data_IF_114576569702
#
_entry.id   IF_114576569702
#
_cell.length_a   1.000
_cell.length_b   1.000
_cell.length_c   1.000
_cell.angle_alpha   90.00
_cell.angle_beta   90.00
_cell.angle_gamma   90.00
#
_symmetry.space_group_name_H-M   'P 1'
#
loop_
_entity.id
_entity.type
_entity.pdbx_description
1 polymer ?
#
# COMPACT_ATOMS: atom_id res chain seq x y z
N UNK A 1 -2.14 22.40 -7.05
CA UNK A 1 -2.91 22.07 -7.55
C UNK A 1 -2.52 20.21 -8.72
N UNK A 2 -3.21 19.58 -8.32
CA UNK A 2 -2.13 18.21 -9.26
C UNK A 2 -2.89 17.88 -10.63
N UNK A 3 -2.38 18.39 -11.60
CA UNK A 3 -2.91 17.83 -13.27
C UNK A 3 -2.20 18.45 -14.22
N UNK A 4 -2.01 17.81 -15.34
CA UNK A 4 -1.52 18.53 -16.46
C UNK A 4 -2.41 19.88 -17.04
N UNK A 5 -1.43 20.48 -17.37
CA UNK A 5 -2.11 22.08 -18.44
C UNK A 5 -1.54 21.85 -19.12
N UNK A 6 -1.56 23.35 -20.14
CA UNK A 6 -0.67 23.46 -21.65
C UNK A 6 -0.74 24.78 -21.55
N UNK A 7 0.11 25.52 -22.13
CA UNK A 7 0.52 26.94 -22.81
C UNK A 7 0.06 27.05 -23.81
N UNK A 8 -0.56 28.07 -24.27
CA UNK A 8 -1.08 28.68 -25.70
C UNK A 8 -0.20 30.03 -26.07
N UNK A 9 -0.48 30.23 -26.91
CA UNK A 9 -0.22 31.55 -27.66
C UNK A 9 -1.49 31.42 -28.68
N UNK A 10 -2.31 33.08 -28.43
CA UNK A 10 -3.48 33.51 -29.23
C UNK A 10 -2.65 34.71 -30.23
N UNK A 11 -2.95 34.99 -31.75
CA UNK A 11 -2.76 36.24 -32.27
C UNK A 11 -3.69 36.94 -32.43
N UNK A 12 -3.46 38.54 -31.70
CA UNK A 12 -4.77 39.36 -32.44
C UNK A 12 -4.28 40.59 -32.71
N UNK A 13 -4.15 41.36 -34.41
CA UNK A 13 -3.65 42.17 -34.61
C UNK A 13 -1.99 42.76 -34.50
N UNK A 14 -1.08 41.46 -34.91
CA UNK A 14 0.15 41.58 -34.49
C UNK A 14 0.63 41.46 -33.51
N UNK A 15 -0.20 41.04 -32.26
CA UNK A 15 0.46 40.82 -30.93
C UNK A 15 -0.14 39.10 -30.59
N UNK A 16 0.76 38.97 -29.67
CA UNK A 16 0.45 37.57 -29.49
C UNK A 16 0.46 37.26 -27.77
N UNK A 17 -0.84 37.03 -27.71
CA UNK A 17 -1.40 36.48 -25.61
C UNK A 17 -0.80 35.23 -25.26
N UNK A 18 0.28 35.00 -24.05
CA UNK A 18 0.79 33.64 -24.17
C UNK A 18 0.20 33.50 -22.42
N UNK A 19 -0.38 32.47 -22.29
CA UNK A 19 -1.49 32.18 -21.16
C UNK A 19 -1.31 30.56 -20.79
N UNK A 20 -2.07 30.11 -19.31
CA UNK A 20 -1.84 28.82 -19.61
C UNK A 20 -3.25 28.35 -18.71
N UNK A 21 -3.41 27.08 -19.11
CA UNK A 21 -4.87 26.71 -18.78
C UNK A 21 -4.69 25.01 -18.75
N UNK A 22 -5.73 24.50 -17.66
CA UNK A 22 -6.28 23.27 -17.86
C UNK A 22 -7.11 22.62 -18.75
N UNK A 23 -8.19 23.64 -19.33
CA UNK A 23 -9.09 23.40 -19.90
C UNK A 23 -9.02 24.17 -21.19
N UNK A 24 -8.44 24.04 -22.09
CA UNK A 24 -7.92 24.88 -23.30
C UNK A 24 -9.41 25.17 -24.13
N UNK A 25 -10.43 24.68 -24.26
CA UNK A 25 -11.81 24.73 -25.10
C UNK A 25 -12.49 25.95 -24.24
N UNK A 26 -12.82 25.71 -23.08
CA UNK A 26 -13.50 26.92 -22.44
C UNK A 26 -12.34 27.90 -22.32
N UNK A 27 -10.79 27.90 -21.70
CA UNK A 27 -10.45 29.44 -21.63
C UNK A 27 -10.53 29.86 -23.30
N UNK A 28 -10.36 29.02 -24.58
CA UNK A 28 -10.09 29.71 -25.53
C UNK A 28 -10.96 30.31 -25.99
N UNK A 29 -12.51 29.65 -25.56
CA UNK A 29 -13.41 30.03 -25.92
C UNK A 29 -14.30 31.81 -25.41
N UNK A 30 -13.67 31.31 -24.17
CA UNK A 30 -13.84 32.62 -23.05
C UNK A 30 -12.56 33.76 -23.40
N UNK A 31 -11.66 33.64 -24.11
CA UNK A 31 -11.30 34.74 -24.91
C UNK A 31 -11.22 35.59 -26.10
N UNK A 32 -11.81 34.42 -26.72
CA UNK A 32 -12.92 34.87 -28.21
C UNK A 32 -13.91 35.31 -27.59
N UNK A 33 -14.97 35.37 -26.74
CA UNK A 33 -15.83 35.79 -26.55
C UNK A 33 -15.97 37.31 -25.94
N UNK A 34 -15.32 37.74 -24.71
CA UNK A 34 -14.83 38.88 -24.31
C UNK A 34 -13.73 39.83 -25.26
N UNK A 35 -13.11 39.34 -25.76
CA UNK A 35 -11.93 39.87 -26.40
C UNK A 35 -12.34 40.82 -27.81
N UNK A 36 -13.90 39.96 -28.66
CA UNK A 36 -14.28 40.33 -29.55
C UNK A 36 -13.49 40.18 -31.15
N UNK A 37 -12.92 39.14 -30.94
CA UNK A 37 -12.31 38.44 -32.31
C UNK A 37 -13.03 37.33 -32.87
N UNK A 38 -12.61 37.23 -33.87
CA UNK A 38 -13.39 35.75 -34.07
C UNK A 38 -12.28 35.00 -34.81
N UNK A 39 -10.94 35.08 -35.44
CA UNK A 39 -10.26 34.49 -36.40
C UNK A 39 -8.79 34.86 -35.82
N UNK A 40 -8.83 34.09 -35.06
CA UNK A 40 -7.21 34.15 -34.06
C UNK A 40 -6.03 32.95 -34.25
N UNK A 41 -5.07 33.35 -35.08
CA UNK A 41 -4.07 32.03 -34.54
C UNK A 41 -3.90 31.78 -33.44
N UNK A 42 -3.97 30.47 -32.74
CA UNK A 42 -4.17 29.83 -31.85
C UNK A 42 -3.47 28.98 -31.97
N UNK A 43 -1.99 28.33 -30.78
CA UNK A 43 -1.07 27.33 -30.39
C UNK A 43 -1.28 26.72 -29.25
N UNK A 44 -1.67 25.49 -28.85
CA UNK A 44 -1.64 24.67 -28.02
C UNK A 44 -0.56 23.85 -27.56
N UNK A 45 0.75 24.32 -26.89
CA UNK A 45 1.52 22.91 -26.21
C UNK A 45 0.95 21.52 -26.33
N UNK A 46 1.72 20.59 -26.03
CA UNK A 46 1.61 19.69 -25.22
C UNK A 46 1.32 19.44 -24.13
N UNK A 47 0.98 18.47 -22.91
CA UNK A 47 0.40 18.39 -22.01
C UNK A 47 1.44 18.25 -21.02
N UNK A 48 1.58 19.45 -19.96
CA UNK A 48 2.84 18.99 -18.82
C UNK A 48 2.54 19.40 -17.28
N UNK A 49 2.96 18.44 -16.40
CA UNK A 49 2.44 19.38 -15.36
C UNK A 49 3.30 20.54 -15.25
N UNK A 50 4.32 20.75 -15.32
CA UNK A 50 4.68 21.83 -14.88
C UNK A 50 4.80 22.82 -15.93
N UNK A 51 3.27 23.01 -16.30
CA UNK A 51 2.39 24.37 -17.57
C UNK A 51 2.67 25.45 -16.82
N UNK A 52 2.63 26.28 -15.43
CA UNK A 52 3.02 27.07 -14.74
C UNK A 52 4.02 27.50 -15.22
N UNK A 53 4.92 26.67 -14.42
CA UNK A 53 6.55 26.70 -14.99
C UNK A 53 6.88 27.16 -16.58
N UNK A 54 6.41 26.05 -17.38
CA UNK A 54 6.66 26.78 -18.76
C UNK A 54 5.85 28.59 -19.23
N UNK A 55 4.78 28.64 -18.64
CA UNK A 55 4.26 30.11 -18.99
C UNK A 55 5.52 30.74 -18.33
N UNK A 56 5.56 30.42 -16.93
CA UNK A 56 6.97 31.99 -16.32
C UNK A 56 8.02 31.85 -17.21
N UNK A 57 8.46 30.48 -17.66
CA UNK A 57 9.67 30.80 -18.34
C UNK A 57 9.45 31.67 -19.50
N UNK A 58 8.08 31.16 -20.56
CA UNK A 58 8.57 31.71 -21.86
C UNK A 58 7.41 33.33 -21.65
N UNK A 59 7.00 33.74 -20.69
CA UNK A 59 7.20 35.28 -20.07
C UNK A 59 8.43 35.94 -19.87
N UNK A 60 9.55 35.12 -18.92
CA UNK A 60 10.56 35.77 -18.81
C UNK A 60 11.89 36.42 -20.28
N UNK A 61 11.38 34.83 -21.01
CA UNK A 61 12.14 35.02 -22.12
C UNK A 61 11.53 36.00 -23.22
N UNK A 62 10.54 36.29 -23.44
CA UNK A 62 9.88 37.52 -23.89
C UNK A 62 9.29 38.61 -23.06
N UNK A 63 10.60 38.89 -21.74
CA UNK A 63 9.98 39.86 -21.52
C UNK A 63 10.18 41.43 -22.07
N UNK A 64 10.95 41.16 -22.93
CA UNK A 64 11.44 42.14 -23.93
C UNK A 64 10.77 42.97 -24.71
N UNK A 65 9.91 42.16 -25.13
CA UNK A 65 8.73 42.76 -25.94
C UNK A 65 7.33 42.57 -24.88
N UNK A 66 7.36 42.65 -24.34
CA UNK A 66 6.09 42.87 -23.47
C UNK A 66 5.47 44.18 -23.27
N UNK A 67 3.96 44.25 -24.05
CA UNK A 67 3.39 45.39 -23.91
C UNK A 67 2.56 45.58 -22.54
N UNK A 68 0.85 44.74 -22.55
CA UNK A 68 0.40 45.29 -21.36
C UNK A 68 -0.17 43.51 -21.20
N UNK A 69 0.11 43.50 -19.68
CA UNK A 69 -0.27 42.30 -19.32
C UNK A 69 0.57 41.07 -19.97
N UNK A 70 -0.28 39.90 -20.35
CA UNK A 70 0.05 38.94 -21.19
C UNK A 70 0.60 38.85 -22.58
N UNK A 71 0.19 39.89 -22.55
CA UNK A 71 0.74 40.41 -24.60
C UNK A 71 1.70 40.94 -24.74
N UNK A 72 2.24 40.40 -26.09
CA UNK A 72 4.06 40.50 -26.69
C UNK A 72 3.69 41.23 -28.09
N UNK A 73 4.76 41.83 -28.29
CA UNK A 73 4.91 42.71 -29.59
C UNK A 73 5.86 41.48 -30.15
N UNK A 74 5.50 40.35 -30.37
CA UNK A 74 6.36 39.06 -31.28
C UNK A 74 5.11 38.62 -32.45
N UNK A 75 6.09 37.82 -33.44
CA UNK A 75 5.12 37.20 -34.50
C UNK A 75 4.65 35.91 -33.82
N UNK A 76 3.88 35.26 -33.98
CA UNK A 76 2.89 34.23 -33.99
C UNK A 76 3.83 32.80 -33.58
N UNK A 77 4.43 32.71 -34.79
CA UNK A 77 5.48 31.54 -35.06
C UNK A 77 6.74 31.59 -33.96
N UNK A 78 7.44 32.73 -33.44
CA UNK A 78 8.36 32.93 -32.93
C UNK A 78 8.05 33.06 -31.42
N UNK A 79 6.76 33.27 -31.18
CA UNK A 79 5.96 32.48 -29.82
C UNK A 79 5.97 31.19 -29.44
N UNK A 80 5.44 30.58 -30.60
CA UNK A 80 5.43 28.94 -30.47
C UNK A 80 6.34 28.43 -30.43
N UNK A 81 7.49 28.80 -30.93
CA UNK A 81 8.53 28.13 -30.96
C UNK A 81 9.47 28.30 -29.48
N UNK A 82 8.75 29.47 -29.07
CA UNK A 82 9.71 29.41 -27.53
C UNK A 82 8.78 28.58 -26.46
N UNK A 83 7.71 28.82 -26.72
CA UNK A 83 6.73 27.64 -26.21
C UNK A 83 7.34 26.42 -26.37
N UNK A 84 7.37 26.05 -27.18
CA UNK A 84 8.24 24.48 -27.49
C UNK A 84 9.61 23.98 -27.35
N UNK A 85 10.42 25.34 -27.48
CA UNK A 85 11.78 24.72 -26.89
C UNK A 85 11.76 24.44 -25.18
N UNK A 86 10.83 25.88 -24.38
CA UNK A 86 10.87 25.62 -23.19
C UNK A 86 10.23 24.16 -22.53
N UNK A 87 9.10 23.71 -23.57
CA UNK A 87 8.36 22.88 -23.25
C UNK A 87 9.55 21.05 -23.45
N UNK A 88 10.43 21.25 -24.22
CA UNK A 88 11.54 20.45 -24.18
C UNK A 88 12.18 20.44 -22.97
N UNK A 89 12.95 21.48 -22.97
CA UNK A 89 13.55 21.94 -21.63
C UNK A 89 13.09 21.27 -19.97
N UNK A 90 11.47 21.82 -19.93
CA UNK A 90 10.95 21.42 -18.60
C UNK A 90 10.89 19.81 -18.84
N UNK A 91 10.29 19.27 -19.74
CA UNK A 91 10.12 18.14 -19.82
C UNK A 91 11.55 17.07 -19.46
N UNK A 92 12.46 17.02 -19.61
CA UNK A 92 13.68 16.77 -19.58
C UNK A 92 13.68 16.46 -18.02
N UNK A 93 13.63 17.38 -17.01
CA UNK A 93 13.64 17.84 -15.87
C UNK A 93 12.57 17.12 -14.80
N UNK A 94 11.39 16.96 -15.69
CA UNK A 94 10.30 16.54 -15.02
C UNK A 94 10.19 14.83 -14.87
N UNK A 95 10.92 14.38 -16.34
CA UNK A 95 11.28 12.59 -15.90
C UNK A 95 12.30 12.79 -15.46
N UNK A 96 13.05 13.08 -14.63
CA UNK A 96 14.45 12.79 -13.45
C UNK A 96 13.79 12.71 -12.50
N UNK A 97 12.78 14.00 -12.07
CA UNK A 97 12.50 14.36 -10.99
C UNK A 97 11.29 13.14 -10.11
N UNK A 98 10.69 12.63 -11.68
CA UNK A 98 9.81 11.41 -11.43
C UNK A 98 10.45 10.03 -11.26
N UNK A 99 11.53 9.77 -11.61
CA UNK A 99 12.51 8.40 -11.28
C UNK A 99 12.89 8.97 -9.92
N UNK A 100 13.58 10.00 -9.32
CA UNK A 100 13.90 9.98 -8.20
C UNK A 100 12.98 9.51 -6.98
N UNK A 101 11.54 10.15 -7.29
CA UNK A 101 10.10 9.81 -6.58
C UNK A 101 10.24 8.29 -6.52
N UNK A 102 10.22 7.76 -7.57
CA UNK A 102 9.76 6.21 -7.64
C UNK A 102 10.55 5.57 -7.15
N UNK A 103 12.31 5.99 -7.15
CA UNK A 103 13.27 5.03 -6.35
C UNK A 103 13.13 5.30 -4.59
N UNK A 104 12.40 6.37 -4.61
CA UNK A 104 12.77 6.56 -2.59
C UNK A 104 11.52 5.79 -2.74
N UNK A 105 10.29 5.42 -3.01
CA UNK A 105 8.85 4.79 -2.76
C UNK A 105 9.25 3.56 -2.69
N UNK A 106 10.32 3.07 -3.49
CA UNK A 106 10.85 1.42 -3.54
C UNK A 106 11.40 1.48 -2.62
N UNK A 107 12.44 2.03 -2.23
CA UNK A 107 13.15 1.98 -1.23
C UNK A 107 12.65 1.64 0.17
N UNK A 108 11.29 2.57 0.21
CA UNK A 108 10.58 2.51 1.95
C UNK A 108 9.53 1.00 1.80
N UNK A 109 9.18 0.61 0.65
CA UNK A 109 8.40 -1.00 0.75
C UNK A 109 9.57 -2.25 0.96
N UNK A 110 10.41 -1.83 0.27
CA UNK A 110 11.58 -2.85 1.10
C UNK A 110 11.94 -2.80 2.59
N UNK A 111 12.23 -1.70 2.96
CA UNK A 111 12.31 -1.51 4.36
C UNK A 111 11.17 -1.67 5.40
N UNK A 112 9.55 -1.77 5.10
CA UNK A 112 8.86 -2.44 5.63
C UNK A 112 8.60 -3.88 5.17
N UNK A 113 8.90 -4.71 4.51
CA UNK A 113 9.21 -6.14 4.52
C UNK A 113 10.16 -6.48 4.74
N UNK A 114 11.01 -5.73 4.99
CA UNK A 114 12.58 -5.78 5.73
C UNK A 114 11.93 -6.30 7.70
N UNK A 115 11.49 -5.17 7.99
CA UNK A 115 11.03 -4.85 9.35
C UNK A 115 10.08 -6.27 9.38
N UNK A 116 8.66 -6.14 8.92
CA UNK A 116 7.84 -7.62 8.92
C UNK A 116 8.67 -8.73 9.40
N UNK A 117 9.30 -9.40 7.88
CA UNK A 117 9.96 -10.10 8.47
C UNK A 117 10.95 -11.05 9.57
N UNK A 118 11.66 -9.26 9.87
CA UNK A 118 12.26 -9.59 11.23
C UNK A 118 11.36 -9.76 12.51
N UNK A 119 10.32 -8.88 12.25
CA UNK A 119 9.29 -9.40 13.30
C UNK A 119 8.64 -10.73 13.65
N UNK A 120 8.14 -11.37 11.91
CA UNK A 120 8.11 -12.13 12.16
C UNK A 120 9.12 -13.85 12.76
N UNK A 121 10.61 -13.55 12.24
CA UNK A 121 11.27 -14.59 12.79
C UNK A 121 11.53 -14.39 14.41
N UNK A 122 11.51 -12.82 14.70
CA UNK A 122 11.45 -12.99 16.19
C UNK A 122 10.25 -13.72 17.19
N UNK A 123 8.76 -13.48 16.50
CA UNK A 123 7.91 -14.01 17.06
C UNK A 123 8.07 -15.32 17.18
N UNK A 124 8.34 -16.24 16.22
CA UNK A 124 8.64 -17.92 15.70
C UNK A 124 9.67 -18.19 16.91
N UNK A 125 10.44 -17.46 17.27
CA UNK A 125 12.18 -17.88 18.00
C UNK A 125 11.64 -17.88 19.67
N UNK A 126 10.44 -17.26 20.04
CA UNK A 126 9.91 -16.57 20.97
C UNK A 126 8.52 -18.09 21.09
N UNK A 127 8.10 -18.58 20.05
CA UNK A 127 7.04 -20.00 19.61
C UNK A 127 7.82 -20.68 20.63
N UNK A 128 9.51 -20.83 19.78
CA UNK A 128 10.39 -21.87 20.35
C UNK A 128 10.74 -22.17 21.44
N UNK A 129 10.86 -21.35 22.30
CA UNK A 129 10.99 -21.17 23.76
C UNK A 129 10.21 -21.33 24.58
N UNK A 130 9.16 -21.02 24.47
CA UNK A 130 7.61 -21.15 25.27
C UNK A 130 7.91 -22.58 24.68
N UNK A 131 7.27 -23.36 23.93
CA UNK A 131 6.77 -24.89 23.61
C UNK A 131 7.83 -25.59 24.23
N UNK A 132 9.48 -25.13 23.67
CA UNK A 132 10.40 -26.32 24.77
C UNK A 132 10.22 -25.93 26.30
N UNK A 133 9.94 -24.71 26.61
CA UNK A 133 9.54 -25.02 28.31
C UNK A 133 8.68 -25.59 28.52
N UNK A 134 7.68 -26.20 27.36
CA UNK A 134 6.23 -26.87 28.33
C UNK A 134 6.69 -28.38 28.08
N UNK A 135 7.82 -28.35 27.31
CA UNK A 135 8.14 -29.86 27.37
C UNK A 135 7.88 -30.47 25.76
N UNK A 136 7.33 -29.73 24.90
CA UNK A 136 6.83 -30.52 23.66
C UNK A 136 7.74 -30.79 22.97
N UNK A 137 7.51 -32.37 22.28
CA UNK A 137 8.58 -33.11 21.64
C UNK A 137 8.78 -31.93 20.13
N UNK A 138 9.50 -32.16 19.23
CA UNK A 138 10.10 -31.90 18.24
C UNK A 138 9.43 -32.14 17.20
N UNK A 139 8.30 -33.10 17.25
CA UNK A 139 7.02 -33.00 15.81
C UNK A 139 6.20 -32.34 16.45
N UNK A 140 5.96 -32.13 17.61
CA UNK A 140 4.56 -31.27 17.89
C UNK A 140 4.88 -29.54 17.27
N UNK A 141 6.08 -29.26 18.11
CA UNK A 141 7.05 -27.98 17.39
C UNK A 141 7.16 -27.76 16.41
N UNK A 142 7.54 -28.73 15.09
CA UNK A 142 7.69 -28.91 13.56
C UNK A 142 5.99 -28.26 12.94
N UNK A 143 5.23 -29.03 13.26
CA UNK A 143 3.62 -29.03 13.07
C UNK A 143 3.34 -27.61 13.44
N UNK A 144 3.75 -27.30 14.93
CA UNK A 144 3.22 -25.72 14.66
C UNK A 144 3.94 -24.76 13.91
N UNK A 145 5.44 -24.93 13.63
CA UNK A 145 6.01 -24.05 13.29
C UNK A 145 5.63 -24.01 11.71
N UNK A 146 4.93 -25.50 11.09
CA UNK A 146 4.42 -25.20 9.77
C UNK A 146 3.48 -24.23 9.41
N UNK A 147 2.33 -23.89 10.69
CA UNK A 147 1.13 -22.96 10.14
C UNK A 147 1.35 -21.69 9.84
N UNK A 148 0.00 -20.79 9.59
CA UNK A 148 0.77 -19.71 9.15
C UNK A 148 0.98 -18.54 10.69
N UNK A 149 1.56 -17.64 10.85
CA UNK A 149 1.57 -17.17 12.14
C UNK A 149 0.40 -17.02 13.23
N UNK A 150 -0.68 -16.11 12.23
CA UNK A 150 -1.89 -16.46 13.06
C UNK A 150 -2.23 -17.57 13.82
N UNK A 151 -2.21 -18.60 12.77
CA UNK A 151 -2.43 -20.30 14.33
C UNK A 151 -1.16 -19.89 15.07
N UNK A 152 -0.30 -19.98 14.99
CA UNK A 152 0.77 -20.07 16.12
C UNK A 152 0.30 -18.94 17.15
N UNK A 153 0.02 -17.68 16.61
CA UNK A 153 -0.38 -16.66 17.99
C UNK A 153 -1.06 -17.56 18.34
N UNK A 154 -2.52 -18.17 17.98
CA UNK A 154 -3.79 -18.74 18.79
C UNK A 154 -3.56 -19.64 19.87
N UNK A 155 -2.42 -20.72 18.82
CA UNK A 155 -1.69 -21.76 19.92
C UNK A 155 -1.25 -21.55 21.07
N UNK A 156 -0.31 -20.88 20.74
CA UNK A 156 1.00 -19.84 21.84
C UNK A 156 -0.32 -19.05 22.80
N UNK A 157 -1.48 -18.56 22.74
CA UNK A 157 -2.21 -18.14 22.98
C UNK A 157 -3.14 -18.71 24.61
N UNK A 158 -3.32 -20.18 24.00
CA UNK A 158 -3.78 -21.69 24.85
C UNK A 158 -2.87 -21.88 25.81
N UNK A 159 -1.14 -21.85 25.17
CA UNK A 159 -0.06 -22.71 25.89
C UNK A 159 -0.23 -21.62 27.07
N UNK A 160 0.12 -20.74 26.72
CA UNK A 160 -0.10 -20.07 27.97
C UNK A 160 -0.76 -20.21 29.53
N UNK A 161 -1.64 -20.52 29.05
CA UNK A 161 -2.78 -21.08 29.83
C UNK A 161 -2.89 -22.41 30.05
N UNK A 162 -2.46 -23.53 29.73
CA UNK A 162 -2.36 -24.88 30.00
C UNK A 162 -0.96 -25.48 28.90
N UNK A 163 -0.21 -26.39 29.37
CA UNK A 163 0.66 -26.81 29.09
C UNK A 163 0.10 -27.99 28.06
N UNK A 164 -0.77 -28.57 27.93
CA UNK A 164 -1.63 -29.06 27.11
C UNK A 164 -2.59 -28.17 26.11
N UNK A 165 -2.30 -28.28 25.09
CA UNK A 165 -2.84 -27.98 23.37
C UNK A 165 -3.54 -28.63 22.81
N UNK A 166 -5.08 -28.65 22.60
CA UNK A 166 -5.55 -29.09 21.57
C UNK A 166 -5.81 -28.70 20.70
N UNK A 167 -5.39 -29.12 19.43
CA UNK A 167 -5.43 -27.78 17.94
C UNK A 167 -6.31 -28.61 17.08
N UNK A 168 -7.48 -27.73 16.77
CA UNK A 168 -8.42 -27.78 15.23
C UNK A 168 -8.03 -26.97 14.48
N UNK A 169 -8.32 -28.27 13.23
CA UNK A 169 -7.98 -27.61 12.16
C UNK A 169 -9.07 -28.55 11.00
N UNK A 170 -9.98 -28.01 10.91
CA UNK A 170 -10.90 -28.58 10.06
C UNK A 170 -11.74 -29.55 11.75
N UNK A 171 -12.16 -30.94 10.45
CA UNK A 171 -12.42 -31.58 11.39
C UNK A 171 -11.23 -32.68 11.99
N UNK A 172 -10.06 -32.52 11.84
CA UNK A 172 -8.34 -32.91 12.41
C UNK A 172 -8.11 -32.05 14.01
N UNK A 173 -7.48 -32.87 14.80
CA UNK A 173 -7.34 -32.75 16.17
C UNK A 173 -6.03 -33.26 16.44
N UNK A 174 -5.09 -32.27 17.09
CA UNK A 174 -4.03 -32.67 17.41
C UNK A 174 -3.39 -32.23 18.88
N UNK A 175 -3.19 -32.89 19.62
CA UNK A 175 -3.06 -33.00 21.04
C UNK A 175 -1.38 -33.02 21.31
N UNK A 176 -1.24 -31.96 21.44
CA UNK A 176 0.56 -31.41 22.04
C UNK A 176 0.19 -31.28 23.29
N UNK A 177 1.12 -32.21 24.30
CA UNK A 177 1.37 -32.25 25.64
C UNK A 177 2.36 -32.79 25.98
N UNK A 178 2.95 -32.24 27.63
CA UNK A 178 4.82 -32.51 27.81
C UNK A 178 4.82 -34.33 27.18
N UNK A 179 6.02 -34.13 26.70
CA UNK A 179 6.70 -35.05 26.34
C UNK A 179 5.42 -36.11 25.24
N UNK A 180 4.72 -35.05 24.63
CA UNK A 180 3.88 -36.02 23.65
C UNK A 180 3.23 -35.27 22.47
N UNK A 181 2.92 -35.94 21.77
CA UNK A 181 2.17 -35.21 20.30
C UNK A 181 0.78 -36.54 19.86
N UNK A 182 -0.45 -36.27 19.72
CA UNK A 182 -0.72 -36.90 18.87
C UNK A 182 -1.83 -36.59 18.04
N UNK A 183 -2.43 -37.25 17.22
CA UNK A 183 -3.25 -37.12 15.83
C UNK A 183 -4.58 -37.62 15.94
N UNK A 184 -5.72 -37.60 15.42
CA UNK A 184 -7.34 -37.48 15.95
C UNK A 184 -7.92 -36.53 15.66
N UNK A 185 -9.29 -37.25 15.60
CA UNK A 185 -10.37 -35.74 14.94
C UNK A 185 -10.97 -35.62 16.19
N UNK A 186 -11.83 -34.11 15.99
CA UNK A 186 -12.54 -33.61 16.99
C UNK A 186 -13.20 -34.53 17.17
N UNK A 187 -14.48 -35.44 16.44
CA UNK A 187 -15.53 -36.33 16.66
C UNK A 187 -15.09 -37.49 17.96
N UNK A 188 -13.94 -38.31 17.66
CA UNK A 188 -12.99 -39.29 18.33
C UNK A 188 -13.07 -38.32 20.07
N UNK A 189 -12.08 -37.28 19.89
CA UNK A 189 -12.25 -36.57 21.09
C UNK A 189 -13.81 -36.27 22.20
N UNK A 190 -15.12 -35.51 21.04
CA UNK A 190 -15.97 -35.68 21.83
C UNK A 190 -16.22 -36.78 22.50
N UNK A 191 -15.85 -38.13 21.10
CA UNK A 191 -16.82 -39.39 21.86
C UNK A 191 -15.73 -40.12 23.10
N UNK A 192 -14.90 -39.67 23.53
CA UNK A 192 -13.84 -40.26 24.47
C UNK A 192 -14.11 -39.71 25.96
N UNK A 193 -13.96 -38.10 25.51
CA UNK A 193 -14.28 -37.20 26.95
C UNK A 193 -15.68 -37.56 27.63
N UNK A 194 -15.24 -38.52 28.60
CA UNK A 194 -15.59 -38.82 29.77
C UNK A 194 -15.38 -38.22 30.98
N UNK A 195 -16.21 -37.05 31.07
CA UNK A 195 -15.61 -36.04 32.31
C UNK A 195 -15.92 -37.15 34.02
N UNK A 196 -16.71 -37.88 34.14
CA UNK A 196 -16.91 -38.59 35.30
C UNK A 196 -15.84 -39.56 35.36
N UNK A 197 -15.38 -40.41 34.35
CA UNK A 197 -14.25 -41.21 34.43
C UNK A 197 -12.57 -40.14 34.68
N UNK A 198 -12.68 -38.79 34.16
CA UNK A 198 -11.63 -37.87 33.88
C UNK A 198 -11.73 -37.81 35.71
N UNK A 199 -12.91 -37.28 36.09
CA UNK A 199 -13.24 -37.12 37.51
C UNK A 199 -12.47 -37.76 38.76
N UNK A 200 -12.84 -39.19 38.29
CA UNK A 200 -12.54 -40.01 39.24
C UNK A 200 -11.05 -40.40 39.05
N UNK A 201 -10.19 -40.71 38.28
CA UNK A 201 -8.80 -40.41 37.85
C UNK A 201 -8.14 -39.26 38.57
N UNK A 202 -9.12 -37.99 38.20
CA UNK A 202 -8.18 -36.66 39.06
C UNK A 202 -8.10 -36.75 40.45
N UNK A 203 -9.43 -37.26 40.95
CA UNK A 203 -9.94 -37.11 42.69
C UNK A 203 -10.63 -35.87 42.60
N UNK A 204 -11.37 -35.44 41.10
CA UNK A 204 -12.10 -33.90 41.61
C UNK A 204 -13.47 -34.21 41.42
N UNK A 205 -14.44 -33.46 41.47
CA UNK A 205 -15.93 -33.06 41.02
C UNK A 205 -16.00 -32.68 39.63
N UNK A 206 -17.08 -33.57 39.17
CA UNK A 206 -16.92 -33.37 37.38
C UNK A 206 -17.43 -32.17 36.97
N UNK A 207 -18.08 -31.64 37.81
CA UNK A 207 -18.30 -29.90 37.20
C UNK A 207 -16.72 -28.74 37.41
N UNK A 208 -15.45 -29.35 37.64
CA UNK A 208 -14.68 -29.19 38.07
C UNK A 208 -14.00 -30.20 36.88
N UNK A 209 -14.09 -30.63 36.13
CA UNK A 209 -13.28 -31.30 34.80
C UNK A 209 -13.60 -30.23 33.47
N UNK A 210 -13.01 -29.83 32.81
CA UNK A 210 -13.07 -28.82 31.99
C UNK A 210 -13.43 -29.71 30.61
N UNK A 211 -14.17 -28.73 30.03
CA UNK A 211 -15.03 -29.32 28.33
C UNK A 211 -14.07 -29.48 27.69
N UNK A 212 -14.00 -30.35 26.74
CA UNK A 212 -13.06 -31.30 26.01
C UNK A 212 -12.47 -29.57 25.10
N UNK A 213 -13.25 -28.60 24.64
CA UNK A 213 -12.87 -27.67 24.03
C UNK A 213 -12.48 -26.66 24.63
N UNK A 214 -11.67 -26.38 25.65
CA UNK A 214 -11.83 -25.62 27.32
C UNK A 214 -10.64 -24.81 27.11
N UNK A 215 -9.53 -26.05 26.48
CA UNK A 215 -8.23 -25.26 26.01
C UNK A 215 -7.80 -25.69 24.65
N UNK A 216 -8.64 -25.42 23.35
CA UNK A 216 -8.53 -26.02 22.36
C UNK A 216 -8.39 -24.56 21.47
N UNK A 217 -7.30 -24.88 20.69
CA UNK A 217 -6.51 -23.80 19.31
C UNK A 217 -6.98 -24.17 18.00
N UNK A 218 -8.91 -23.74 17.63
CA UNK A 218 -8.99 -23.75 16.43
C UNK A 218 -8.52 -22.77 15.58
N UNK A 219 -7.77 -23.46 14.63
CA UNK A 219 -7.15 -22.93 13.26
C UNK A 219 -7.79 -22.84 12.33
N UNK A 220 -8.79 -23.27 12.18
CA UNK A 220 -9.52 -23.65 11.11
C UNK A 220 -9.38 -22.26 9.77
N UNK A 221 -9.18 -22.35 8.58
CA UNK A 221 -9.12 -21.27 7.47
C UNK A 221 -8.58 -20.04 8.22
N UNK A 222 -7.56 -20.18 9.48
CA UNK A 222 -6.23 -19.03 9.08
C UNK A 222 -5.27 -18.96 7.95
N UNK A 223 -5.04 -18.33 7.06
CA UNK A 223 -4.41 -17.58 6.35
C UNK A 223 -3.26 -16.75 6.93
#
# INVERSE_FOLDING_TARGET
>A
MNGKGYVYAIENNGKVKIGSTINPKSRLRNIQTQGGFISANIYLSNQLYAYQDLEILIHKNLGDFRDIGEWFNVDFDSACKEIEDGYKQLKSSDQEAKKKEIALSAGSAIAMIAEKLIAEGNSRNAAIVQMSQASWTSEAMDFVLSKPQGAIDIILGVLFMCPTVTIIDGDDAYIAFPYGFQITTVDEIKRTHDKLEIAQDCGCEVEDVPDWDEYSADITGVD
#
